data_IF_994380393274
#
_entry.id   IF_994380393274
#
_cell.length_a   1.000
_cell.length_b   1.000
_cell.length_c   1.000
_cell.angle_alpha   90.00
_cell.angle_beta   90.00
_cell.angle_gamma   90.00
#
_symmetry.space_group_name_H-M   'P 1'
#
loop_
_entity.id
_entity.type
_entity.pdbx_description
1 polymer ?
#
# COMPACT_ATOMS: atom_id res chain seq x y z
N UNK A 1 -8.30 13.56 10.08
CA UNK A 1 -7.19 14.64 9.40
C UNK A 1 -6.82 14.10 8.41
N UNK A 2 -6.88 14.78 7.12
CA UNK A 2 -6.55 14.86 5.81
C UNK A 2 -5.00 14.72 5.71
N UNK A 3 -4.22 13.70 5.41
CA UNK A 3 -2.41 14.14 5.08
C UNK A 3 -1.97 13.63 3.61
N UNK A 4 -1.35 14.12 3.27
CA UNK A 4 -1.02 13.76 1.69
C UNK A 4 1.08 13.90 2.03
N UNK A 5 1.65 13.05 1.74
CA UNK A 5 2.91 13.15 1.84
C UNK A 5 3.49 12.81 0.33
N UNK A 6 4.56 13.84 -0.43
CA UNK A 6 5.06 13.51 -1.57
C UNK A 6 6.66 13.34 -1.34
N UNK A 7 7.47 12.24 -1.74
CA UNK A 7 8.66 12.17 -2.16
C UNK A 7 8.94 12.01 -3.73
N UNK A 8 9.82 12.66 -3.78
CA UNK A 8 10.27 12.78 -5.65
C UNK A 8 11.91 12.38 -5.49
N UNK A 9 12.87 11.55 -6.09
CA UNK A 9 13.63 11.71 -6.55
C UNK A 9 14.42 11.35 -4.92
N UNK A 10 13.79 10.52 -4.31
CA UNK A 10 14.20 10.02 -3.15
C UNK A 10 14.60 8.59 -2.62
N UNK A 11 16.13 8.52 -2.20
CA UNK A 11 16.69 7.42 -2.07
C UNK A 11 16.04 6.68 -0.73
N UNK A 12 15.10 5.68 -0.55
CA UNK A 12 14.83 5.53 0.82
C UNK A 12 15.17 3.96 1.27
N UNK A 13 16.42 4.14 2.50
CA UNK A 13 16.63 2.99 2.66
C UNK A 13 15.50 1.85 3.53
N UNK A 14 14.85 2.45 4.26
CA UNK A 14 13.32 2.43 5.51
C UNK A 14 12.54 3.61 5.30
N UNK A 15 11.13 3.19 5.64
CA UNK A 15 10.07 3.88 5.96
C UNK A 15 9.34 3.54 6.10
N UNK A 16 8.94 3.96 7.90
CA UNK A 16 7.98 3.39 8.52
C UNK A 16 6.96 4.46 8.85
N UNK A 17 5.56 4.05 8.22
CA UNK A 17 4.67 5.23 8.18
C UNK A 17 2.80 4.58 8.80
N UNK A 18 3.65 3.84 9.94
CA UNK A 18 2.51 3.39 10.61
C UNK A 18 0.68 4.55 10.76
N UNK A 19 -0.28 4.22 10.44
CA UNK A 19 -1.54 4.98 10.49
C UNK A 19 -1.85 4.75 12.34
N UNK A 20 -2.14 5.61 13.31
CA UNK A 20 -2.59 5.37 14.10
C UNK A 20 -4.32 5.02 14.04
N UNK A 21 -5.12 4.87 15.06
CA UNK A 21 -6.49 4.74 14.78
C UNK A 21 -6.99 6.06 14.72
N UNK A 22 -8.53 5.74 14.17
CA UNK A 22 -9.61 6.94 13.59
C UNK A 22 -9.22 8.27 12.74
N UNK A 23 -8.08 7.25 11.55
CA UNK A 23 -7.16 7.58 10.77
C UNK A 23 -8.55 7.99 9.18
N UNK A 24 -8.77 9.46 9.27
CA UNK A 24 -9.99 9.81 7.96
C UNK A 24 -9.57 9.71 6.39
N UNK A 25 -8.13 10.20 5.69
CA UNK A 25 -7.49 10.10 4.76
C UNK A 25 -6.06 10.27 4.38
N UNK A 26 -5.26 9.10 4.13
CA UNK A 26 -4.21 9.47 4.03
C UNK A 26 -3.43 8.72 2.79
N UNK A 27 -2.90 10.01 1.90
CA UNK A 27 -2.01 9.89 0.58
C UNK A 27 -0.51 10.00 0.52
N UNK A 28 -0.26 8.74 -0.05
CA UNK A 28 1.78 8.79 -0.28
C UNK A 28 1.19 8.57 -1.74
N UNK A 29 2.60 9.78 -1.91
CA UNK A 29 3.21 9.47 -3.91
C UNK A 29 4.16 9.18 -3.56
N UNK A 30 4.36 8.58 -4.03
CA UNK A 30 6.21 7.95 -4.55
C UNK A 30 6.36 8.27 -5.88
N UNK A 31 7.24 9.21 -6.40
CA UNK A 31 8.13 9.38 -7.68
C UNK A 31 9.55 9.10 -8.17
N UNK A 32 9.82 8.57 -8.65
CA UNK A 32 11.28 8.52 -9.48
C UNK A 32 12.66 7.91 -8.00
N UNK A 33 11.58 7.17 -7.29
CA UNK A 33 12.16 6.72 -5.53
C UNK A 33 12.58 5.24 -6.29
N UNK A 34 13.72 5.02 -5.30
CA UNK A 34 14.54 4.00 -4.79
C UNK A 34 14.05 3.56 -3.07
N UNK A 35 13.51 2.34 -3.16
CA UNK A 35 12.66 2.04 -1.74
C UNK A 35 13.33 0.24 -1.42
N UNK A 36 14.46 0.46 -0.40
CA UNK A 36 14.69 -0.80 -0.20
C UNK A 36 13.25 -1.53 0.72
N UNK A 37 13.12 -0.65 1.68
CA UNK A 37 11.70 -1.35 2.62
C UNK A 37 10.82 -0.36 2.57
N UNK A 38 9.43 -0.31 3.00
CA UNK A 38 8.45 0.42 3.00
C UNK A 38 7.52 -0.40 3.99
N UNK A 39 7.30 -0.11 5.18
CA UNK A 39 6.53 -0.44 5.75
C UNK A 39 5.49 0.57 6.92
N UNK A 40 3.84 0.19 6.07
CA UNK A 40 3.12 1.06 5.98
C UNK A 40 2.21 0.08 6.65
N UNK A 41 1.67 0.13 8.13
CA UNK A 41 0.49 -0.67 8.55
C UNK A 41 -0.83 0.35 9.27
N UNK A 42 -1.47 -0.20 8.90
CA UNK A 42 -2.52 0.92 9.11
C UNK A 42 -2.91 0.91 10.75
N UNK A 43 -3.77 1.28 11.20
CA UNK A 43 -4.27 1.19 12.36
C UNK A 43 -6.12 0.46 12.33
N UNK A 44 -6.71 0.31 13.51
CA UNK A 44 -7.81 0.43 13.72
C UNK A 44 -8.75 1.55 13.01
N UNK A 45 -10.21 0.86 12.20
CA UNK A 45 -10.92 2.35 12.43
C UNK A 45 -10.48 3.28 11.01
N UNK A 46 -9.98 2.72 9.90
CA UNK A 46 -9.12 3.09 8.66
C UNK A 46 -9.98 3.50 7.70
N UNK A 47 -10.38 4.93 7.26
CA UNK A 47 -11.33 4.95 6.11
C UNK A 47 -11.02 5.17 4.99
N UNK A 48 -9.78 5.50 4.64
CA UNK A 48 -9.07 5.27 3.62
C UNK A 48 -7.68 5.85 3.39
N UNK A 49 -6.80 4.99 2.49
CA UNK A 49 -5.43 5.41 2.65
C UNK A 49 -5.27 4.84 0.97
N UNK A 50 -4.95 5.28 0.44
CA UNK A 50 -4.10 5.40 -1.13
C UNK A 50 -2.29 5.83 -1.26
N UNK A 51 -1.95 4.66 -1.78
CA UNK A 51 -0.59 4.55 -1.98
C UNK A 51 -0.24 4.64 -3.84
N UNK A 52 0.18 6.04 -3.93
CA UNK A 52 0.59 5.77 -5.34
C UNK A 52 2.23 5.71 -5.28
N UNK A 53 2.58 4.70 -6.63
CA UNK A 53 4.32 4.49 -6.32
C UNK A 53 4.50 4.63 -8.21
N UNK A 54 5.22 5.45 -8.56
CA UNK A 54 5.25 5.98 -9.97
C UNK A 54 6.98 5.82 -10.21
N UNK A 55 6.99 5.19 -11.46
CA UNK A 55 8.73 5.38 -11.36
C UNK A 55 9.93 4.51 -10.37
N UNK A 56 9.15 3.59 -9.71
CA UNK A 56 9.87 3.32 -8.54
C UNK A 56 10.50 2.15 -8.66
N UNK A 57 11.57 1.63 -8.17
CA UNK A 57 11.86 0.43 -7.14
C UNK A 57 12.15 -0.05 -5.87
N UNK A 58 11.37 -0.94 -5.63
CA UNK A 58 10.68 -1.56 -4.73
C UNK A 58 10.81 -2.81 -4.42
N UNK A 59 11.85 -2.71 -3.09
CA UNK A 59 12.35 -4.31 -3.03
C UNK A 59 11.57 -5.04 -1.99
N UNK A 60 11.43 -4.48 -0.98
CA UNK A 60 9.95 -5.07 -0.13
C UNK A 60 8.91 -3.69 0.36
N UNK A 61 8.16 -4.00 0.42
CA UNK A 61 6.62 -3.22 0.88
C UNK A 61 6.08 -4.25 1.62
N UNK A 62 5.43 -3.83 2.90
CA UNK A 62 4.92 -4.52 3.86
C UNK A 62 3.37 -3.34 4.03
N UNK A 63 3.02 -3.61 3.64
CA UNK A 63 1.15 -2.96 4.30
C UNK A 63 -0.01 -4.05 5.23
N UNK A 64 0.19 -4.42 6.22
CA UNK A 64 -0.98 -4.92 6.74
C UNK A 64 -2.12 -4.09 7.39
N UNK A 65 -3.42 -4.33 6.75
CA UNK A 65 -4.94 -3.70 7.25
C UNK A 65 -4.92 -3.81 8.98
N UNK A 66 -5.00 -3.41 9.48
CA UNK A 66 -5.57 -3.47 10.68
C UNK A 66 -7.52 -3.92 10.63
N UNK A 67 -7.67 -4.04 11.58
CA UNK A 67 -9.01 -4.39 11.87
C UNK A 67 -10.05 -3.05 11.26
N UNK A 68 -11.43 -3.47 11.07
CA UNK A 68 -12.64 -2.17 10.46
C UNK A 68 -12.23 -0.89 9.60
N UNK A 69 -10.94 -1.69 9.04
CA UNK A 69 -10.59 -0.57 7.12
C UNK A 69 -11.60 -0.46 6.60
N UNK A 70 -12.05 0.73 6.01
CA UNK A 70 -12.84 0.55 4.69
C UNK A 70 -12.26 0.31 3.69
N UNK A 71 -11.16 1.06 3.23
CA UNK A 71 -10.29 1.19 1.86
C UNK A 71 -9.00 1.22 1.89
N UNK A 72 -8.67 0.71 1.18
CA UNK A 72 -7.22 0.54 0.76
C UNK A 72 -7.10 0.38 -0.79
N UNK A 73 -6.35 1.39 -1.25
CA UNK A 73 -6.09 1.48 -2.78
C UNK A 73 -4.85 1.31 -2.93
N UNK A 74 -3.37 0.94 -3.20
CA UNK A 74 -2.37 1.00 -3.95
C UNK A 74 -2.13 0.89 -5.53
N UNK A 75 -1.35 1.65 -5.79
CA UNK A 75 -1.44 1.81 -7.21
C UNK A 75 0.12 2.32 -7.85
N UNK A 76 0.79 1.04 -8.65
CA UNK A 76 1.91 0.67 -9.23
C UNK A 76 1.96 1.31 -10.44
N UNK A 77 2.71 2.19 -11.06
CA UNK A 77 2.67 2.85 -12.30
C UNK A 77 4.42 2.56 -12.50
N UNK A 78 4.59 2.14 -13.78
CA UNK A 78 6.16 2.05 -14.42
C UNK A 78 7.25 1.14 -12.75
N UNK A 79 6.32 0.62 -12.42
CA UNK A 79 7.29 0.17 -11.37
C UNK A 79 8.03 -1.31 -11.28
N UNK A 80 9.17 -1.17 -10.38
CA UNK A 80 9.27 -2.87 -10.07
C UNK A 80 9.35 -3.36 -8.63
N UNK A 81 8.46 -4.28 -8.38
CA UNK A 81 8.81 -4.79 -6.98
C UNK A 81 9.25 -5.91 -6.74
N UNK A 82 9.89 -6.38 -5.62
CA UNK A 82 10.61 -7.73 -5.49
C UNK A 82 9.55 -8.58 -4.64
N UNK A 83 9.28 -8.09 -3.30
CA UNK A 83 7.90 -8.46 -2.79
C UNK A 83 7.22 -7.60 -2.50
N UNK A 84 5.85 -7.69 -2.32
CA UNK A 84 4.58 -7.35 -1.56
C UNK A 84 4.18 -8.20 -0.69
N UNK A 85 3.81 -7.62 0.46
CA UNK A 85 3.26 -8.19 1.62
C UNK A 85 1.98 -7.45 2.08
N UNK A 86 0.82 -7.58 2.01
CA UNK A 86 -0.66 -7.05 2.71
C UNK A 86 -1.30 -7.98 2.97
N UNK A 87 -1.31 -8.28 4.56
CA UNK A 87 -2.00 -9.15 4.86
C UNK A 87 -3.36 -8.44 5.35
N UNK A 88 -4.41 -8.96 5.12
CA UNK A 88 -5.89 -8.29 5.64
C UNK A 88 -6.39 -8.85 6.88
N UNK A 89 -6.39 -7.55 7.83
CA UNK A 89 -7.11 -7.74 9.14
C UNK A 89 -8.60 -8.06 8.47
N UNK A 90 -9.26 -8.70 10.07
CA UNK A 90 -10.65 -8.50 9.98
C UNK A 90 -11.65 -7.57 9.83
N UNK A 91 -12.91 -7.70 9.07
CA UNK A 91 -14.06 -6.45 8.67
C UNK A 91 -13.24 -5.85 8.16
N UNK A 92 -12.58 -5.86 7.25
CA UNK A 92 -12.08 -4.93 5.90
C UNK A 92 -12.82 -5.00 4.92
N UNK A 93 -13.68 -3.79 4.42
CA UNK A 93 -14.31 -3.98 3.44
C UNK A 93 -13.88 -4.07 1.96
N UNK A 94 -12.42 -3.42 1.71
CA UNK A 94 -12.43 -3.46 0.27
C UNK A 94 -10.92 -3.24 0.55
N UNK A 95 -10.06 -3.76 -0.36
CA UNK A 95 -8.29 -3.85 -0.42
C UNK A 95 -8.14 -3.75 -2.46
N UNK A 96 -7.38 -2.83 -3.11
CA UNK A 96 -7.06 -2.77 -4.35
C UNK A 96 -5.92 -2.69 -4.57
N UNK A 97 -5.20 -3.44 -5.63
CA UNK A 97 -4.00 -3.00 -5.93
C UNK A 97 -3.75 -3.52 -7.55
N UNK A 98 -3.53 -2.11 -7.79
CA UNK A 98 -3.36 -1.75 -9.48
C UNK A 98 -2.06 -1.41 -9.65
N UNK A 99 -1.42 -2.58 -11.08
CA UNK A 99 -0.36 -2.58 -11.43
C UNK A 99 -0.43 -1.88 -12.95
N UNK A 100 0.32 -0.45 -13.34
CA UNK A 100 0.12 -0.48 -14.59
C UNK A 100 1.78 -0.46 -15.12
N UNK A 101 2.00 -0.77 -16.47
CA UNK A 101 3.53 -1.15 -16.62
C UNK A 101 4.57 -1.17 -15.66
N UNK A 102 4.28 -2.70 -14.48
CA UNK A 102 4.60 -2.61 -13.79
C UNK A 102 4.82 -4.39 -13.46
N UNK A 103 6.24 -4.87 -12.65
CA UNK A 103 6.50 -5.83 -12.57
C UNK A 103 6.37 -6.41 -11.10
N UNK A 104 6.02 -7.36 -10.63
CA UNK A 104 5.73 -7.62 -9.09
C UNK A 104 6.99 -9.68 -9.25
N UNK A 105 7.62 -10.13 -8.42
CA UNK A 105 7.98 -10.87 -8.07
C UNK A 105 7.77 -11.56 -7.24
N UNK A 106 6.84 -11.33 -6.22
CA UNK A 106 6.12 -12.05 -4.96
C UNK A 106 5.20 -11.01 -4.77
N UNK A 107 3.82 -11.90 -4.62
CA UNK A 107 2.53 -10.94 -4.04
C UNK A 107 2.06 -11.98 -2.95
N UNK A 108 2.07 -11.59 -1.75
CA UNK A 108 1.29 -12.42 -0.65
C UNK A 108 0.12 -11.09 0.27
N UNK A 109 -1.04 -12.30 0.53
CA UNK A 109 -1.73 -11.35 0.84
C UNK A 109 -3.24 -11.96 0.99
N UNK A 110 -2.69 -12.63 2.60
CA UNK A 110 -3.68 -13.42 2.89
C UNK A 110 -4.76 -12.47 3.55
N UNK A 111 -6.22 -13.11 3.57
CA UNK A 111 -7.37 -12.82 3.78
C UNK A 111 -7.94 -12.80 5.05
N UNK A 112 -7.91 -11.68 6.10
CA UNK A 112 -8.96 -12.01 7.25
C UNK A 112 -10.46 -12.43 7.41
N UNK A 113 -10.72 -13.46 8.55
CA UNK A 113 -11.91 -13.58 8.15
C UNK A 113 -12.88 -12.12 8.17
N UNK A 114 -14.10 -11.99 7.46
CA UNK A 114 -15.24 -10.99 7.32
C UNK A 114 -14.62 -10.03 6.28
N UNK A 115 -13.59 -10.43 6.02
CA UNK A 115 -12.98 -9.52 4.48
C UNK A 115 -13.52 -9.56 3.27
N UNK A 116 -14.10 -8.84 2.53
CA UNK A 116 -15.58 -8.60 1.73
C UNK A 116 -14.95 -8.60 0.34
N UNK A 117 -13.64 -8.35 -0.03
CA UNK A 117 -12.92 -7.69 -1.37
C UNK A 117 -11.82 -7.27 -1.32
N UNK A 118 -10.69 -8.37 -1.98
CA UNK A 118 -9.62 -7.91 -2.84
C UNK A 118 -9.74 -8.00 -4.19
N UNK A 119 -8.78 -7.01 -5.01
CA UNK A 119 -8.80 -6.75 -5.89
C UNK A 119 -7.34 -6.54 -6.50
N UNK A 120 -7.08 -7.34 -7.43
CA UNK A 120 -5.71 -7.08 -8.09
C UNK A 120 -5.82 -7.15 -9.48
N UNK A 121 -5.85 -5.73 -10.13
CA UNK A 121 -5.62 -5.77 -11.62
C UNK A 121 -4.06 -5.23 -12.51
N UNK A 122 -4.01 -5.94 -13.10
CA UNK A 122 -2.67 -6.11 -13.81
C UNK A 122 -3.12 -5.31 -15.16
N UNK A 123 -2.57 -4.02 -15.44
CA UNK A 123 -2.65 -3.54 -16.85
C UNK A 123 -1.49 -2.99 -17.87
N UNK A 124 -0.93 -3.60 -18.75
CA UNK A 124 0.15 -3.61 -19.33
C UNK A 124 0.69 -2.73 -20.59
#
# INVERSE_FOLDING_TARGET
LLFCVHFSFSYISSLDSPLGTDSLLFCVHFSFSYISSLDSPLGTDSLLFCVHFSFSYISSLDSPLGTDSLLFCVHFSFSYISSLDSPLGTDSLLFCVHFSFSYISSLDSPLGTDSLLFCVHFSF
#
